data_IF_021862535811
#
_entry.id   IF_021862535811
#
_cell.length_a   1.000
_cell.length_b   1.000
_cell.length_c   1.000
_cell.angle_alpha   90.00
_cell.angle_beta   90.00
_cell.angle_gamma   90.00
#
_symmetry.space_group_name_H-M   'P 1'
#
loop_
_entity.id
_entity.type
_entity.pdbx_description
1 polymer ?
#
# COMPACT_ATOMS: atom_id res chain seq x y z
N UNK A 1 14.62 -11.33 -4.39
CA UNK A 1 13.76 -11.79 -5.34
C UNK A 1 14.01 -13.34 -6.29
N UNK A 2 12.90 -13.85 -5.61
CA UNK A 2 13.11 -15.56 -6.50
C UNK A 2 12.52 -15.29 -8.00
N UNK A 3 13.50 -15.02 -9.10
CA UNK A 3 12.59 -15.22 -10.54
C UNK A 3 12.19 -16.34 -10.89
N UNK A 4 10.86 -16.87 -11.86
CA UNK A 4 10.61 -17.84 -11.99
C UNK A 4 9.85 -19.03 -10.76
N UNK A 5 8.83 -18.41 -10.22
CA UNK A 5 7.59 -19.70 -9.90
C UNK A 5 6.28 -18.80 -10.87
N UNK A 6 6.08 -19.61 -12.09
CA UNK A 6 5.00 -19.58 -12.56
C UNK A 6 4.00 -20.23 -12.06
N UNK A 7 2.89 -19.52 -11.64
CA UNK A 7 1.82 -20.98 -11.68
C UNK A 7 1.81 -21.45 -12.75
N UNK A 8 1.85 -22.82 -12.75
CA UNK A 8 1.34 -24.11 -13.18
C UNK A 8 -0.10 -24.29 -13.62
N UNK A 9 -0.46 -23.46 -14.84
CA UNK A 9 -1.73 -23.97 -15.45
C UNK A 9 -2.37 -25.80 -15.41
N UNK A 10 -2.11 -26.19 -14.30
CA UNK A 10 -2.51 -28.08 -14.70
C UNK A 10 -3.93 -28.27 -14.09
N UNK A 11 -4.36 -28.57 -15.70
CA UNK A 11 -6.05 -28.96 -14.99
C UNK A 11 -6.23 -30.32 -14.04
N UNK A 12 -7.22 -30.05 -13.45
CA UNK A 12 -7.32 -31.12 -12.72
C UNK A 12 -7.88 -32.90 -13.56
N UNK A 13 -6.90 -33.80 -13.10
CA UNK A 13 -7.29 -35.37 -12.78
C UNK A 13 -8.95 -35.27 -11.79
N UNK A 14 -9.84 -35.88 -12.94
CA UNK A 14 -10.89 -36.37 -12.06
C UNK A 14 -10.78 -37.51 -10.90
N UNK A 15 -10.59 -37.60 -9.63
CA UNK A 15 -10.90 -38.39 -8.73
C UNK A 15 -12.00 -38.66 -8.14
N UNK A 16 -12.31 -39.99 -8.41
CA UNK A 16 -13.62 -40.23 -7.97
C UNK A 16 -14.00 -40.39 -6.42
N UNK A 17 -15.07 -40.15 -5.81
CA UNK A 17 -15.22 -40.60 -4.26
C UNK A 17 -15.61 -42.28 -4.41
N UNK A 18 -14.69 -42.93 -3.28
CA UNK A 18 -14.82 -44.28 -3.03
C UNK A 18 -14.31 -44.43 -1.18
N UNK A 19 -15.56 -44.28 -0.38
CA UNK A 19 -15.78 -44.80 1.17
C UNK A 19 -15.16 -46.07 1.31
N UNK A 20 -14.22 -46.40 2.36
CA UNK A 20 -14.23 -46.98 3.13
C UNK A 20 -13.28 -47.19 3.98
N UNK A 21 -13.77 -46.68 5.47
CA UNK A 21 -12.63 -47.14 6.93
C UNK A 21 -11.76 -47.78 7.02
N UNK A 22 -10.95 -48.33 7.87
CA UNK A 22 -11.37 -49.06 9.37
C UNK A 22 -10.87 -48.36 10.30
N UNK A 23 -11.22 -48.41 11.43
CA UNK A 23 -11.20 -47.93 12.88
C UNK A 23 -9.81 -47.81 13.58
N UNK A 24 -8.88 -47.32 13.92
CA UNK A 24 -8.11 -47.43 15.08
C UNK A 24 -7.49 -47.05 16.19
N UNK A 25 -8.50 -47.44 17.46
CA UNK A 25 -8.04 -47.22 18.69
C UNK A 25 -6.46 -46.86 18.96
N UNK A 26 -6.45 -45.35 19.35
CA UNK A 26 -4.93 -45.25 19.84
C UNK A 26 -5.41 -44.08 20.86
N UNK A 27 -5.30 -44.37 22.34
CA UNK A 27 -5.23 -43.34 23.05
C UNK A 27 -4.42 -42.10 22.93
N UNK A 28 -5.09 -40.62 23.03
CA UNK A 28 -4.13 -39.98 22.89
C UNK A 28 -2.93 -39.94 24.34
N UNK A 29 -1.52 -39.29 23.96
CA UNK A 29 -0.96 -38.66 25.62
C UNK A 29 -1.49 -37.53 25.53
N UNK A 30 -1.54 -36.69 27.14
CA UNK A 30 -1.13 -35.56 27.47
C UNK A 30 -0.74 -34.89 27.28
N UNK A 31 -1.21 -33.42 26.91
CA UNK A 31 -0.51 -31.84 26.45
C UNK A 31 -0.79 -31.21 27.19
N UNK A 32 -0.14 -30.62 27.79
CA UNK A 32 -0.05 -29.53 28.75
C UNK A 32 -0.56 -28.01 27.87
N UNK A 33 -1.64 -27.65 29.13
CA UNK A 33 -2.24 -26.62 28.56
C UNK A 33 -1.24 -25.30 28.59
N UNK A 34 -1.85 -24.22 27.69
CA UNK A 34 -1.27 -22.63 27.71
C UNK A 34 -1.90 -21.91 28.42
N UNK A 35 -1.49 -20.97 29.33
CA UNK A 35 -1.73 -19.98 30.13
C UNK A 35 -3.34 -19.21 29.51
N UNK A 36 -4.29 -18.90 30.53
CA UNK A 36 -5.18 -18.24 30.08
C UNK A 36 -5.21 -16.60 29.92
N UNK A 37 -5.26 -16.22 28.99
CA UNK A 37 -5.81 -14.38 29.02
C UNK A 37 -6.92 -13.80 28.81
N UNK A 38 -7.00 -13.15 30.08
CA UNK A 38 -8.04 -12.92 30.24
C UNK A 38 -8.82 -11.71 29.53
N UNK A 39 -10.84 -12.65 30.02
CA UNK A 39 -11.78 -11.91 29.00
C UNK A 39 -11.93 -10.69 29.31
N UNK A 40 -12.16 -9.52 28.74
CA UNK A 40 -12.61 -8.46 28.71
C UNK A 40 -13.82 -8.47 28.20
N UNK A 41 -15.22 -7.54 28.16
CA UNK A 41 -16.38 -7.59 28.46
C UNK A 41 -16.60 -6.60 27.50
N UNK A 42 -17.96 -7.04 26.61
CA UNK A 42 -18.60 -6.57 25.59
C UNK A 42 -19.18 -5.14 26.02
N UNK A 43 -19.60 -4.03 25.09
CA UNK A 43 -20.19 -2.73 25.02
C UNK A 43 -20.12 -2.17 23.68
N UNK A 44 -21.29 -2.35 22.98
CA UNK A 44 -21.82 -2.03 21.46
C UNK A 44 -21.75 -0.59 21.43
N UNK A 45 -22.04 -0.26 20.24
CA UNK A 45 -23.04 0.97 19.14
C UNK A 45 -21.45 2.22 18.97
N UNK A 46 -21.26 1.93 17.55
CA UNK A 46 -20.74 2.97 16.23
C UNK A 46 -20.40 4.47 16.78
N UNK A 47 -19.05 4.77 16.28
CA UNK A 47 -18.68 5.95 16.34
C UNK A 47 -17.13 6.20 16.54
N UNK A 48 -16.19 6.28 16.14
CA UNK A 48 -14.50 6.26 16.62
C UNK A 48 -14.27 6.20 17.79
N UNK A 49 -13.89 4.88 18.16
CA UNK A 49 -12.90 4.66 19.42
C UNK A 49 -11.85 4.03 19.11
N UNK A 50 -10.62 5.02 18.91
CA UNK A 50 -10.03 4.99 19.83
C UNK A 50 -10.26 5.18 21.22
N UNK A 51 -9.76 4.00 21.86
CA UNK A 51 -9.67 3.65 23.45
C UNK A 51 -9.65 2.76 24.01
N UNK A 52 -8.32 2.12 24.58
CA UNK A 52 -7.69 2.19 26.14
C UNK A 52 -7.01 3.09 26.60
N UNK A 53 -7.68 4.00 27.36
CA UNK A 53 -6.32 5.02 28.42
C UNK A 53 -6.86 6.51 27.37
N UNK A 54 -8.27 7.07 27.34
CA UNK A 54 -8.33 8.88 27.11
C UNK A 54 -7.47 9.21 28.15
N UNK A 55 -5.73 9.40 28.00
CA UNK A 55 -5.58 10.39 27.72
C UNK A 55 -6.07 11.61 27.42
N UNK A 56 -6.46 12.81 27.33
CA UNK A 56 -6.59 13.76 26.67
C UNK A 56 -5.13 14.37 25.92
N UNK A 57 -5.53 13.83 24.75
CA UNK A 57 -3.84 13.82 23.55
C UNK A 57 -4.15 15.22 23.75
N UNK A 58 -2.67 16.09 24.03
CA UNK A 58 -2.59 17.42 23.59
C UNK A 58 -3.07 17.58 22.39
N UNK A 59 -3.59 18.43 21.78
CA UNK A 59 -2.91 19.19 20.65
C UNK A 59 -2.02 19.18 19.58
N UNK A 60 -0.81 19.26 20.62
CA UNK A 60 0.64 19.03 20.27
C UNK A 60 0.82 17.39 19.63
N UNK A 61 0.41 16.41 20.28
CA UNK A 61 0.79 15.04 20.15
C UNK A 61 -0.08 14.41 18.51
N UNK A 62 -0.96 15.70 18.01
CA UNK A 62 -2.30 15.86 16.63
C UNK A 62 -1.30 16.49 15.71
N UNK A 63 -1.19 17.43 16.12
CA UNK A 63 -0.71 18.10 15.30
C UNK A 63 1.34 18.22 14.56
N UNK A 64 1.66 17.52 15.74
CA UNK A 64 2.94 17.49 15.42
C UNK A 64 3.29 16.51 14.23
N UNK A 65 2.94 15.12 14.12
CA UNK A 65 3.57 14.57 13.48
C UNK A 65 3.17 15.07 11.64
N UNK A 66 2.21 15.28 11.52
CA UNK A 66 2.08 16.39 10.49
C UNK A 66 2.78 17.49 10.16
N UNK A 67 2.77 18.42 10.58
CA UNK A 67 4.46 19.50 10.79
C UNK A 67 5.59 18.54 10.70
N UNK A 68 5.96 17.52 11.11
CA UNK A 68 7.31 17.21 10.67
C UNK A 68 7.30 16.39 9.52
N UNK A 69 6.21 15.93 8.89
CA UNK A 69 5.92 15.44 7.80
C UNK A 69 6.00 16.57 6.60
N UNK A 70 5.42 17.72 6.50
CA UNK A 70 5.53 19.02 5.98
C UNK A 70 6.86 19.29 5.66
N UNK A 71 7.59 19.71 7.58
CA UNK A 71 9.25 19.92 7.32
C UNK A 71 10.23 19.07 6.28
N UNK A 72 9.90 17.11 6.46
CA UNK A 72 10.53 16.37 5.24
C UNK A 72 9.92 16.64 4.04
N UNK A 73 9.20 17.20 3.91
CA UNK A 73 8.71 17.44 2.31
C UNK A 73 9.79 18.12 1.64
N UNK A 74 9.60 19.78 2.79
CA UNK A 74 10.50 20.59 2.10
C UNK A 74 11.72 20.47 1.98
N UNK A 75 12.45 19.82 3.14
CA UNK A 75 13.62 19.23 3.40
C UNK A 75 13.94 18.37 2.10
N UNK A 76 13.41 17.48 1.83
CA UNK A 76 13.44 16.62 0.41
C UNK A 76 13.62 17.55 -0.37
N UNK A 77 12.64 18.80 -0.83
CA UNK A 77 12.88 19.16 -1.91
C UNK A 77 14.72 20.45 -2.09
N UNK A 78 14.76 20.71 -0.70
CA UNK A 78 15.83 21.31 -0.46
C UNK A 78 17.05 20.78 -0.58
N UNK A 79 16.89 19.48 -0.16
CA UNK A 79 18.14 18.61 -0.82
C UNK A 79 18.03 18.16 -2.12
N UNK A 80 16.98 17.99 -3.03
CA UNK A 80 16.97 18.12 -4.66
C UNK A 80 17.43 19.11 -5.08
N UNK A 81 17.13 20.26 -5.08
CA UNK A 81 17.72 21.60 -5.48
C UNK A 81 18.98 21.61 -5.15
N UNK A 82 19.94 21.16 -4.39
CA UNK A 82 21.45 21.11 -4.02
C UNK A 82 22.08 20.31 -5.49
N UNK A 83 20.89 19.18 -5.95
CA UNK A 83 21.55 18.13 -7.02
C UNK A 83 22.08 19.07 -8.28
N UNK A 84 21.18 19.85 -8.97
CA UNK A 84 21.45 20.94 -10.35
C UNK A 84 22.32 21.63 -9.95
N UNK A 85 22.27 22.00 -9.04
CA UNK A 85 23.59 23.18 -8.79
C UNK A 85 25.02 22.88 -8.31
N UNK A 86 25.58 21.75 -7.93
CA UNK A 86 26.81 21.28 -7.75
C UNK A 86 26.81 20.46 -8.45
N UNK A 87 25.88 19.65 -9.61
CA UNK A 87 26.23 19.05 -10.78
C UNK A 87 25.83 19.32 -11.98
N UNK A 88 25.94 20.83 -12.32
CA UNK A 88 25.13 21.69 -13.37
C UNK A 88 25.58 21.02 -14.55
N UNK A 89 26.90 20.27 -14.90
CA UNK A 89 26.96 20.46 -16.06
C UNK A 89 26.74 18.88 -16.54
N UNK A 90 25.78 18.01 -15.90
CA UNK A 90 25.56 16.34 -15.59
C UNK A 90 24.50 16.60 -16.16
N UNK A 91 24.25 15.64 -17.53
CA UNK A 91 22.79 15.49 -17.96
C UNK A 91 21.57 15.18 -17.19
N UNK A 92 20.32 15.28 -17.30
CA UNK A 92 19.31 14.51 -16.76
C UNK A 92 19.06 13.29 -16.21
N UNK A 93 19.61 12.46 -17.32
CA UNK A 93 20.02 11.30 -16.85
C UNK A 93 21.15 10.96 -16.08
N UNK A 94 22.30 11.31 -16.13
CA UNK A 94 23.38 11.47 -15.44
C UNK A 94 23.34 11.96 -13.68
N UNK A 95 22.29 12.69 -13.79
CA UNK A 95 22.10 13.60 -12.38
C UNK A 95 20.69 12.46 -11.60
N UNK A 96 19.83 12.10 -12.22
CA UNK A 96 18.64 11.26 -11.80
C UNK A 96 19.05 9.92 -10.82
N UNK A 97 20.20 9.64 -10.90
CA UNK A 97 20.75 8.53 -9.74
C UNK A 97 21.48 9.26 -8.08
N UNK A 98 21.93 10.50 -8.64
CA UNK A 98 22.63 11.26 -7.71
C UNK A 98 21.66 11.66 -7.01
N UNK A 99 20.27 12.14 -8.05
CA UNK A 99 19.17 12.78 -7.00
C UNK A 99 18.51 11.58 -5.98
N UNK A 100 19.08 10.23 -6.52
CA UNK A 100 18.32 8.84 -5.94
C UNK A 100 19.08 8.95 -4.17
N UNK A 101 20.54 9.01 -4.68
CA UNK A 101 20.97 8.84 -3.88
C UNK A 101 20.81 9.61 -2.63
N UNK A 102 20.76 11.11 -3.13
CA UNK A 102 20.37 12.38 -2.20
C UNK A 102 19.24 12.05 -1.48
N UNK A 103 18.39 11.62 -1.95
CA UNK A 103 16.96 11.57 -1.45
C UNK A 103 16.64 10.32 -0.47
N UNK A 104 17.67 8.90 -1.13
CA UNK A 104 17.82 8.01 0.41
C UNK A 104 18.47 8.62 1.38
N UNK A 105 19.05 9.41 1.06
CA UNK A 105 20.39 9.72 2.61
C UNK A 105 19.34 10.85 3.51
N UNK A 106 18.60 11.90 2.52
CA UNK A 106 18.00 12.51 3.22
C UNK A 106 17.08 12.11 4.31
N UNK A 107 16.37 10.66 3.44
CA UNK A 107 15.12 10.19 4.19
C UNK A 107 16.01 9.35 5.00
N UNK A 108 16.75 8.67 4.72
CA UNK A 108 17.83 7.77 5.85
C UNK A 108 18.40 8.55 7.13
N UNK A 109 19.13 10.28 7.05
CA UNK A 109 19.37 10.83 8.21
C UNK A 109 18.37 11.28 8.98
N UNK A 110 17.02 11.79 8.38
CA UNK A 110 15.85 12.45 8.60
C UNK A 110 15.22 11.10 9.75
N UNK A 111 14.95 9.83 9.36
CA UNK A 111 15.02 8.80 9.86
C UNK A 111 15.44 8.59 11.38
N UNK A 112 16.68 8.66 11.24
CA UNK A 112 17.83 8.99 12.17
C UNK A 112 17.14 9.79 13.60
N UNK A 113 17.24 10.98 12.59
CA UNK A 113 16.99 12.32 13.93
C UNK A 113 15.83 11.95 14.47
N UNK A 114 14.82 11.82 13.71
CA UNK A 114 13.44 11.12 14.35
C UNK A 114 13.39 10.34 15.64
N UNK A 115 14.31 9.39 15.40
CA UNK A 115 14.45 8.19 16.59
C UNK A 115 15.21 8.94 17.72
N UNK A 116 15.97 9.46 17.27
CA UNK A 116 16.84 10.34 18.33
C UNK A 116 15.94 11.88 19.00
N UNK A 117 15.52 12.11 18.19
CA UNK A 117 14.45 13.70 19.00
C UNK A 117 12.90 12.56 19.46
N UNK A 118 12.74 11.07 19.41
CA UNK A 118 11.48 10.68 19.88
C UNK A 118 10.05 11.19 19.26
N UNK A 119 10.41 11.76 17.78
CA UNK A 119 9.20 12.54 17.34
C UNK A 119 9.09 11.18 16.04
N UNK A 120 7.47 11.23 15.93
CA UNK A 120 7.09 10.53 14.80
C UNK A 120 6.29 11.41 13.82
N UNK A 121 6.39 10.97 12.56
CA UNK A 121 6.27 11.63 11.44
C UNK A 121 5.05 11.03 10.93
N UNK A 122 3.56 11.60 9.96
CA UNK A 122 2.64 11.02 9.13
C UNK A 122 2.72 10.33 7.93
N UNK A 123 3.29 9.20 7.62
CA UNK A 123 2.88 8.65 5.97
C UNK A 123 1.53 9.61 5.21
N UNK A 124 0.88 9.41 5.61
CA UNK A 124 -0.60 10.19 5.50
C UNK A 124 -0.04 11.29 4.44
N UNK A 125 0.37 12.44 5.65
CA UNK A 125 0.73 13.65 5.73
C UNK A 125 1.83 13.79 4.65
N UNK A 126 2.62 13.03 4.58
CA UNK A 126 3.85 13.26 3.60
C UNK A 126 3.58 13.32 2.46
N UNK A 127 2.38 12.62 1.88
CA UNK A 127 1.79 12.58 0.73
C UNK A 127 1.11 13.47 0.27
N UNK A 128 0.10 14.20 1.14
CA UNK A 128 -0.57 15.32 1.06
C UNK A 128 -0.01 16.52 1.31
N UNK A 129 0.88 16.43 1.65
CA UNK A 129 2.10 17.94 1.75
C UNK A 129 2.86 17.49 0.12
N UNK A 130 3.24 16.61 -0.27
CA UNK A 130 4.23 16.20 -1.37
C UNK A 130 3.18 16.89 -2.88
N UNK A 131 1.67 16.64 -2.56
CA UNK A 131 0.91 16.45 -3.58
C UNK A 131 0.65 18.07 -3.59
N UNK A 132 0.77 18.91 -2.50
CA UNK A 132 0.26 20.09 -1.86
C UNK A 132 1.06 20.70 -3.00
N UNK A 133 2.68 20.34 -2.44
CA UNK A 133 3.88 21.32 -2.59
C UNK A 133 3.91 21.46 -4.65
N UNK A 134 4.04 20.40 -4.79
CA UNK A 134 3.88 19.90 -6.46
C UNK A 134 2.86 20.97 -7.25
N UNK A 135 1.25 20.75 -6.72
CA UNK A 135 0.61 21.57 -7.11
C UNK A 135 0.72 22.80 -6.86
N UNK A 136 1.42 23.57 -5.77
CA UNK A 136 1.80 24.84 -5.62
C UNK A 136 2.78 25.09 -6.75
N UNK A 137 3.62 24.45 -6.48
CA UNK A 137 5.08 24.98 -7.14
C UNK A 137 4.37 25.33 -8.60
N UNK A 138 3.77 24.04 -9.52
CA UNK A 138 2.81 24.45 -10.64
C UNK A 138 1.80 25.44 -10.25
N UNK A 139 1.34 25.79 -9.61
CA UNK A 139 0.07 27.11 -9.64
C UNK A 139 1.22 28.46 -9.56
N UNK A 140 2.22 28.55 -9.25
CA UNK A 140 3.51 29.72 -8.82
C UNK A 140 4.44 29.61 -9.49
N UNK A 141 4.76 28.54 -10.09
CA UNK A 141 6.07 29.09 -11.12
C UNK A 141 5.78 28.28 -12.86
N UNK A 142 4.87 27.78 -12.77
CA UNK A 142 5.39 26.61 -13.84
C UNK A 142 3.75 27.18 -14.98
N UNK A 143 2.63 27.82 -14.17
CA UNK A 143 1.51 27.89 -14.82
C UNK A 143 1.54 28.80 -15.72
N UNK A 144 2.04 30.02 -15.67
CA UNK A 144 2.20 31.18 -16.76
C UNK A 144 2.35 30.30 -18.39
N UNK A 145 3.27 29.82 -18.08
CA UNK A 145 3.84 28.91 -19.24
C UNK A 145 3.21 27.93 -19.98
N UNK A 146 2.29 27.69 -19.78
CA UNK A 146 1.43 26.57 -19.82
C UNK A 146 -0.48 26.86 -20.97
N UNK A 147 -0.45 26.22 -21.50
CA UNK A 147 -1.74 26.52 -22.35
C UNK A 147 -2.90 26.24 -21.47
N UNK A 148 -4.03 26.70 -21.73
CA UNK A 148 -4.98 26.54 -20.75
C UNK A 148 -6.01 25.27 -20.80
N UNK A 149 -5.98 24.50 -21.78
CA UNK A 149 -6.15 22.95 -21.56
C UNK A 149 -5.30 22.53 -20.94
N UNK A 150 -3.79 22.45 -20.72
CA UNK A 150 -2.88 21.38 -20.47
C UNK A 150 -3.31 22.54 -18.35
N UNK A 151 -3.07 23.43 -18.64
CA UNK A 151 -3.76 23.89 -16.84
C UNK A 151 -5.07 23.23 -16.51
N UNK A 152 -5.96 23.77 -17.22
CA UNK A 152 -7.40 22.95 -16.39
C UNK A 152 -7.09 21.63 -16.33
N UNK A 153 -6.31 20.95 -16.99
CA UNK A 153 -6.34 19.16 -17.07
C UNK A 153 -5.54 19.05 -15.53
N UNK A 154 -4.05 20.44 -15.52
CA UNK A 154 -3.09 19.88 -14.34
C UNK A 154 -3.76 19.50 -13.23
N UNK A 155 -4.88 21.20 -12.80
CA UNK A 155 -5.22 21.40 -12.04
C UNK A 155 -6.37 20.44 -11.40
N UNK A 156 -7.10 19.92 -12.54
CA UNK A 156 -8.33 18.98 -12.52
C UNK A 156 -7.50 17.67 -11.93
N UNK A 157 -6.71 16.88 -12.25
CA UNK A 157 -5.55 16.07 -11.63
C UNK A 157 -5.51 16.32 -9.90
N UNK A 158 -4.85 17.28 -9.68
CA UNK A 158 -4.66 17.77 -7.95
C UNK A 158 -5.63 17.37 -7.74
N UNK A 159 -6.89 18.21 -8.08
CA UNK A 159 -7.81 17.97 -7.52
C UNK A 159 -8.88 16.85 -7.57
N UNK A 160 -8.55 16.20 -8.11
CA UNK A 160 -8.87 14.78 -7.95
C UNK A 160 -7.98 13.43 -6.91
N UNK A 161 -6.54 13.93 -7.29
CA UNK A 161 -6.21 13.45 -6.25
C UNK A 161 -6.11 13.60 -4.39
N UNK A 162 -6.61 14.97 -4.65
CA UNK A 162 -7.09 15.29 -2.92
C UNK A 162 -8.04 15.04 -2.48
N UNK A 163 -9.20 14.56 -3.27
CA UNK A 163 -10.68 14.05 -3.38
C UNK A 163 -10.45 12.61 -3.05
N UNK A 164 -9.34 12.24 -3.71
CA UNK A 164 -9.00 10.72 -4.01
C UNK A 164 -8.47 10.14 -2.60
N UNK A 165 -7.33 11.05 -1.68
CA UNK A 165 -6.85 10.52 -1.18
C UNK A 165 -7.74 11.11 0.49
N UNK A 166 -8.45 12.09 0.59
CA UNK A 166 -9.18 11.88 1.85
C UNK A 166 -10.55 10.78 1.34
N UNK A 167 -11.06 10.46 0.43
CA UNK A 167 -11.47 8.96 0.17
C UNK A 167 -10.78 7.77 0.28
N UNK A 168 -10.14 7.71 0.50
CA UNK A 168 -9.29 6.40 0.81
C UNK A 168 -8.48 6.44 2.05
N UNK A 169 -8.44 7.79 2.99
CA UNK A 169 -7.82 7.62 4.31
C UNK A 169 -9.27 7.01 4.84
N UNK A 170 -10.60 7.70 4.55
CA UNK A 170 -11.88 7.76 5.32
C UNK A 170 -12.22 6.20 4.75
N UNK A 171 -12.10 5.38 3.85
CA UNK A 171 -12.76 3.98 3.31
C UNK A 171 -12.49 2.95 4.32
N UNK A 172 -13.93 2.26 4.72
CA UNK A 172 -14.05 0.94 4.89
C UNK A 172 -13.17 -0.08 4.22
N UNK A 173 -11.64 -0.54 4.70
CA UNK A 173 -11.46 -1.45 3.52
C UNK A 173 -11.80 -3.05 3.69
N UNK A 174 -12.85 -3.33 4.71
CA UNK A 174 -13.78 -4.48 4.66
C UNK A 174 -13.67 -5.00 5.96
N UNK A 175 -13.13 -4.37 6.81
CA UNK A 175 -13.29 -4.62 8.67
C UNK A 175 -14.36 -5.37 8.62
N UNK A 176 -13.75 -6.67 9.17
CA UNK A 176 -14.76 -7.89 9.91
C UNK A 176 -15.38 -7.00 11.73
N UNK A 177 -16.43 -7.04 11.31
CA UNK A 177 -17.16 -6.71 12.53
C UNK A 177 -18.23 -7.65 13.21
N UNK A 178 -17.13 -8.30 14.22
CA UNK A 178 -18.03 -9.46 15.01
C UNK A 178 -19.35 -9.00 15.96
N UNK A 179 -20.26 -9.58 15.03
CA UNK A 179 -21.34 -9.30 15.67
C UNK A 179 -21.43 -10.35 16.95
N UNK A 180 -21.43 -9.28 18.40
CA UNK A 180 -21.82 -10.24 19.15
C UNK A 180 -22.91 -11.17 18.83
N UNK A 181 -23.39 -12.55 18.81
CA UNK A 181 -24.46 -13.37 18.71
C UNK A 181 -24.36 -13.73 20.49
N UNK A 182 -25.29 -13.44 20.86
CA UNK A 182 -25.36 -13.34 22.57
C UNK A 182 -25.00 -14.71 23.19
N UNK A 183 -24.00 -14.82 24.04
CA UNK A 183 -23.49 -15.22 24.81
C UNK A 183 -24.13 -16.39 25.20
N UNK A 184 -25.37 -16.38 25.45
CA UNK A 184 -26.20 -17.78 25.75
C UNK A 184 -27.03 -18.75 24.65
N UNK A 185 -26.61 -18.87 23.43
CA UNK A 185 -26.97 -19.97 22.40
C UNK A 185 -25.63 -20.56 22.20
N UNK A 186 -24.63 -20.07 23.22
CA UNK A 186 -22.95 -20.73 22.64
C UNK A 186 -23.04 -22.02 23.90
N UNK A 187 -23.50 -22.78 24.06
CA UNK A 187 -24.12 -24.05 25.04
C UNK A 187 -24.40 -25.49 24.79
N UNK A 188 -24.40 -25.77 23.06
CA UNK A 188 -24.86 -26.95 22.58
C UNK A 188 -24.39 -27.23 21.10
N UNK A 189 -23.08 -25.98 20.98
CA UNK A 189 -22.44 -26.72 19.42
C UNK A 189 -20.90 -26.97 19.87
N UNK A 190 -20.65 -27.51 19.44
CA UNK A 190 -19.26 -28.19 19.69
C UNK A 190 -18.28 -27.09 19.51
N UNK A 191 -17.56 -26.90 20.14
CA UNK A 191 -16.39 -25.64 19.86
C UNK A 191 -15.58 -26.26 19.03
N UNK A 192 -15.23 -27.21 18.64
CA UNK A 192 -14.89 -27.38 17.40
C UNK A 192 -15.01 -27.10 15.85
N UNK A 193 -16.60 -27.33 16.16
CA UNK A 193 -17.37 -26.68 14.41
C UNK A 193 -17.67 -25.71 14.51
N UNK A 194 -17.78 -24.89 15.39
CA UNK A 194 -17.91 -23.50 15.22
C UNK A 194 -16.51 -22.74 15.01
N UNK A 195 -15.12 -23.50 15.87
CA UNK A 195 -13.63 -22.90 15.34
C UNK A 195 -13.59 -23.66 13.35
N UNK A 196 -14.18 -24.50 13.34
CA UNK A 196 -13.89 -24.93 11.74
C UNK A 196 -14.71 -23.90 11.07
N UNK A 197 -15.95 -23.93 11.17
CA UNK A 197 -17.07 -22.88 10.21
C UNK A 197 -16.68 -21.85 10.42
N UNK A 198 -15.67 -21.18 11.46
CA UNK A 198 -15.41 -19.62 11.32
C UNK A 198 -14.12 -19.48 10.44
N UNK A 199 -13.35 -20.59 10.80
CA UNK A 199 -12.22 -20.61 9.89
C UNK A 199 -12.38 -20.81 8.33
N UNK A 200 -12.91 -21.62 8.10
CA UNK A 200 -13.77 -22.21 6.36
C UNK A 200 -14.43 -20.55 6.11
N UNK A 201 -14.67 -19.84 7.17
CA UNK A 201 -15.97 -19.01 6.74
C UNK A 201 -14.29 -17.93 6.36
N UNK A 202 -13.57 -17.69 6.97
CA UNK A 202 -12.41 -16.34 7.05
C UNK A 202 -11.64 -16.72 5.88
N UNK A 203 -11.53 -18.15 5.37
CA UNK A 203 -11.01 -18.91 4.44
C UNK A 203 -11.50 -18.42 2.85
N UNK A 204 -13.15 -18.55 3.29
CA UNK A 204 -13.46 -17.92 2.23
C UNK A 204 -13.46 -16.53 1.76
N UNK A 205 -13.48 -15.99 2.42
CA UNK A 205 -13.40 -14.37 2.83
C UNK A 205 -12.20 -13.90 2.33
N UNK A 206 -11.12 -14.80 2.39
CA UNK A 206 -9.63 -14.53 2.31
C UNK A 206 -9.48 -13.35 3.50
N UNK A 207 -10.15 -13.38 4.57
CA UNK A 207 -9.91 -12.10 5.44
C UNK A 207 -8.70 -12.86 6.31
N UNK A 208 -7.41 -11.42 6.48
CA UNK A 208 -6.82 -11.43 7.57
C UNK A 208 -6.21 -10.70 8.37
N UNK A 209 -5.57 -10.50 9.56
CA UNK A 209 -5.43 -9.89 10.71
C UNK A 209 -4.09 -8.36 10.50
N UNK A 210 -4.37 -7.10 10.13
CA UNK A 210 -3.49 -6.15 10.45
C UNK A 210 -3.13 -5.88 11.39
N UNK A 211 -2.03 -5.82 11.64
CA UNK A 211 -1.33 -5.95 13.01
C UNK A 211 -1.11 -4.26 13.63
N UNK A 212 -0.81 -3.66 12.20
CA UNK A 212 -0.64 -2.11 12.21
C UNK A 212 -2.22 -1.46 12.60
N UNK A 213 -3.36 -2.17 11.85
CA UNK A 213 -4.92 -1.36 12.41
C UNK A 213 -5.57 -2.14 13.61
N UNK A 214 -4.60 -3.54 14.25
CA UNK A 214 -5.56 -4.45 14.94
C UNK A 214 -6.98 -4.92 14.86
N UNK A 215 -6.89 -4.66 12.91
CA UNK A 215 -8.29 -5.59 12.79
C UNK A 215 -8.12 -6.76 11.31
N UNK A 216 -9.04 -7.65 11.43
CA UNK A 216 -9.63 -8.54 10.54
C UNK A 216 -9.64 -7.77 9.28
N UNK A 217 -9.68 -7.48 7.64
CA UNK A 217 -9.74 -7.36 6.88
C UNK A 217 -10.35 -8.53 5.85
N UNK A 218 -11.10 -8.22 5.33
CA UNK A 218 -11.71 -9.13 3.78
C UNK A 218 -10.92 -8.62 2.31
N UNK A 219 -10.43 -10.17 1.77
CA UNK A 219 -9.87 -9.75 1.10
C UNK A 219 -8.31 -8.72 0.79
N UNK A 220 -7.53 -8.54 2.32
CA UNK A 220 -6.63 -8.11 2.96
C UNK A 220 -5.46 -8.68 1.67
N UNK A 221 -4.89 -7.22 1.60
CA UNK A 221 -3.86 -6.91 0.14
C UNK A 221 -2.67 -6.53 1.45
N UNK A 222 -2.99 -5.67 1.78
CA UNK A 222 -1.77 -5.03 2.65
C UNK A 222 -2.50 -3.67 3.42
N UNK A 223 -1.39 -3.17 4.96
CA UNK A 223 -1.78 -2.13 4.88
C UNK A 223 -0.89 -1.35 4.26
N UNK A 224 -1.53 0.10 4.08
CA UNK A 224 -0.52 1.32 3.30
C UNK A 224 -0.17 2.09 3.87
N UNK A 225 0.80 2.46 4.50
CA UNK A 225 1.04 3.66 5.33
C UNK A 225 1.11 4.71 4.82
N UNK A 226 1.39 4.77 3.30
CA UNK A 226 1.04 6.45 2.24
C UNK A 226 -0.19 6.56 2.94
N UNK A 227 -1.53 5.85 2.77
CA UNK A 227 -2.74 5.98 2.78
C UNK A 227 -2.96 6.12 4.66
N UNK A 228 -2.52 5.31 5.10
CA UNK A 228 -2.87 5.43 6.68
C UNK A 228 -3.95 4.25 7.02
N UNK A 229 -4.14 3.71 5.60
CA UNK A 229 -5.73 2.82 5.82
C UNK A 229 -5.11 1.10 5.38
N UNK A 230 -5.21 0.31 5.70
CA UNK A 230 -5.39 -1.29 4.81
C UNK A 230 -6.10 -0.61 3.66
N UNK A 231 -5.88 -1.40 2.72
CA UNK A 231 -5.70 -2.17 1.53
C UNK A 231 -6.59 -3.19 1.37
N UNK A 232 -7.93 -3.84 1.18
CA UNK A 232 -8.81 -4.47 1.32
C UNK A 232 -9.44 -4.50 0.14
N UNK A 233 -10.55 -5.16 0.14
CA UNK A 233 -11.84 -5.71 -1.07
C UNK A 233 -12.13 -4.66 -1.51
N UNK A 234 -12.69 -4.10 -0.15
CA UNK A 234 -14.21 -2.84 -0.70
C UNK A 234 -13.11 -1.48 -1.52
N UNK A 235 -12.11 -1.23 -1.03
CA UNK A 235 -10.77 0.05 -1.52
C UNK A 235 -9.75 -0.47 -2.55
N UNK A 236 -9.76 -1.73 -2.83
CA UNK A 236 -8.71 -2.16 -3.77
C UNK A 236 -8.50 -1.61 -5.46
N UNK A 237 -9.90 -0.80 -5.56
CA UNK A 237 -10.06 -0.67 -7.59
C UNK A 237 -9.97 1.30 -6.68
N UNK A 238 -10.25 1.68 -5.68
CA UNK A 238 -9.63 3.32 -5.35
C UNK A 238 -8.33 3.42 -5.44
N UNK A 239 -7.40 2.59 -4.61
CA UNK A 239 -6.37 2.10 -4.89
C UNK A 239 -5.70 2.21 -5.84
N UNK A 240 -5.98 1.19 -6.39
CA UNK A 240 -5.24 0.91 -8.09
C UNK A 240 -5.94 2.27 -8.83
N UNK A 241 -6.97 3.16 -8.86
CA UNK A 241 -7.10 4.65 -9.32
C UNK A 241 -6.42 5.61 -9.04
N UNK A 242 -5.86 5.75 -7.47
CA UNK A 242 -5.55 6.42 -7.30
C UNK A 242 -3.39 6.61 -7.75
N UNK A 243 -3.14 5.54 -7.57
CA UNK A 243 -1.62 4.79 -7.68
C UNK A 243 -1.55 4.91 -9.57
N UNK A 244 -2.63 5.13 -10.21
CA UNK A 244 -2.46 5.28 -11.74
C UNK A 244 -2.88 6.55 -11.46
N UNK A 245 -3.35 7.56 -11.15
CA UNK A 245 -3.51 8.95 -11.06
C UNK A 245 -2.57 9.99 -10.80
N UNK A 246 -1.93 9.15 -9.25
CA UNK A 246 -0.56 9.95 -9.28
C UNK A 246 0.64 9.72 -10.17
N UNK A 247 0.38 8.38 -10.71
CA UNK A 247 1.50 8.51 -11.75
C UNK A 247 0.78 9.48 -12.76
N UNK A 248 -0.06 9.55 -13.44
CA UNK A 248 -0.34 10.35 -14.43
C UNK A 248 -0.11 12.00 -14.20
N UNK A 249 -0.23 12.26 -13.12
CA UNK A 249 -0.33 13.42 -12.54
C UNK A 249 0.97 14.26 -12.88
N UNK A 250 2.09 13.42 -11.87
CA UNK A 250 3.27 13.38 -11.74
C UNK A 250 4.06 13.80 -12.93
N UNK A 251 3.19 12.58 -14.16
CA UNK A 251 3.97 12.55 -15.70
C UNK A 251 3.69 14.17 -16.38
N UNK A 252 2.26 14.59 -15.89
CA UNK A 252 1.97 15.90 -16.09
C UNK A 252 2.66 16.59 -16.37
N UNK A 253 2.99 16.72 -14.61
CA UNK A 253 4.02 18.03 -14.19
C UNK A 253 5.06 17.43 -14.87
N UNK A 254 6.16 16.59 -15.03
CA UNK A 254 7.31 16.53 -15.27
C UNK A 254 7.22 17.12 -17.08
N UNK A 255 6.24 16.80 -17.47
CA UNK A 255 6.11 17.39 -18.81
C UNK A 255 5.79 18.79 -18.92
N UNK A 256 5.10 19.77 -18.00
CA UNK A 256 5.19 20.91 -18.25
C UNK A 256 6.54 21.49 -17.25
N UNK A 257 6.67 21.04 -16.35
CA UNK A 257 8.10 21.53 -15.95
C UNK A 257 8.96 21.33 -17.19
N UNK A 258 9.55 20.42 -17.61
CA UNK A 258 10.42 20.10 -19.10
C UNK A 258 9.77 21.60 -20.14
N UNK A 259 8.72 21.42 -20.48
CA UNK A 259 8.75 22.84 -21.13
C UNK A 259 8.95 24.36 -20.29
N UNK A 260 8.60 24.62 -19.11
CA UNK A 260 8.91 25.71 -18.71
C UNK A 260 10.72 26.07 -18.57
N UNK A 261 11.11 24.97 -17.96
CA UNK A 261 12.90 24.77 -18.09
C UNK A 261 13.63 24.94 -19.43
N UNK A 262 13.02 24.25 -20.29
CA UNK A 262 13.31 24.81 -21.82
C UNK A 262 12.82 25.91 -22.04
N UNK A 263 12.20 26.63 -22.58
CA UNK A 263 11.75 28.13 -22.54
C UNK A 263 12.07 29.28 -22.01
N UNK A 264 12.60 29.00 -20.68
CA UNK A 264 13.47 29.95 -19.61
C UNK A 264 14.95 29.48 -20.42
N UNK A 265 15.70 28.61 -20.47
CA UNK A 265 16.73 28.23 -20.80
C UNK A 265 16.82 29.34 -22.40
N UNK A 266 15.90 28.91 -22.99
CA UNK A 266 15.93 29.28 -25.08
C UNK A 266 15.68 30.74 -24.90
N UNK A 267 15.06 31.52 -24.25
CA UNK A 267 14.62 33.07 -23.94
C UNK A 267 15.94 34.08 -23.41
N UNK A 268 16.74 33.76 -23.19
CA UNK A 268 17.87 34.35 -22.64
C UNK A 268 17.56 35.24 -21.69
N UNK A 269 15.94 35.17 -21.25
CA UNK A 269 15.24 36.29 -20.35
C UNK A 269 15.51 35.55 -18.60
N UNK A 270 16.93 35.14 -18.91
CA UNK A 270 18.15 34.86 -17.53
C UNK A 270 17.71 36.18 -16.82
N UNK A 271 17.26 37.37 -16.88
CA UNK A 271 16.54 38.24 -16.32
C UNK A 271 15.76 38.62 -15.59
N UNK A 272 14.41 37.73 -15.96
CA UNK A 272 13.51 38.10 -15.39
C UNK A 272 12.65 37.10 -14.45
N UNK A 273 12.99 35.70 -14.38
CA UNK A 273 12.95 34.54 -13.43
C UNK A 273 13.46 34.83 -12.38
N UNK A 274 13.15 34.42 -11.23
CA UNK A 274 13.84 34.30 -9.69
C UNK A 274 14.68 32.80 -9.75
N UNK A 275 16.00 33.62 -9.02
CA UNK A 275 16.71 31.37 -8.98
C UNK A 275 15.92 30.46 -8.04
N UNK A 276 15.03 30.81 -7.27
CA UNK A 276 14.21 30.36 -6.71
C UNK A 276 12.94 29.71 -7.40
N UNK A 277 12.52 29.97 -8.53
CA UNK A 277 11.72 29.39 -9.30
C UNK A 277 12.36 28.16 -10.17
N UNK A 278 13.62 28.45 -10.57
CA UNK A 278 13.73 27.62 -11.25
C UNK A 278 14.20 26.05 -10.32
N UNK A 279 14.87 26.92 -9.30
CA UNK A 279 15.09 25.77 -8.53
C UNK A 279 13.89 24.65 -7.81
N UNK A 280 13.00 25.40 -7.55
CA UNK A 280 11.72 24.77 -7.34
C UNK A 280 11.22 23.51 -8.59
N UNK A 281 11.34 24.30 -9.62
CA UNK A 281 10.34 23.75 -10.88
C UNK A 281 11.49 22.09 -11.16
N UNK A 282 12.87 22.43 -10.71
CA UNK A 282 13.83 21.34 -11.25
C UNK A 282 13.89 20.36 -9.88
N UNK A 283 14.32 20.64 -8.68
CA UNK A 283 13.65 19.68 -7.48
C UNK A 283 12.54 19.08 -7.37
N UNK A 284 11.21 19.93 -8.17
CA UNK A 284 10.06 18.89 -7.92
C UNK A 284 10.43 17.66 -9.08
N UNK A 285 10.71 18.61 -10.51
CA UNK A 285 10.81 17.74 -11.35
C UNK A 285 11.49 16.16 -10.97
N UNK A 286 12.67 16.81 -10.78
CA UNK A 286 13.71 15.52 -10.03
C UNK A 286 12.71 14.33 -9.02
N UNK A 287 12.63 15.41 -8.10
CA UNK A 287 11.58 14.59 -7.39
C UNK A 287 10.30 13.35 -8.02
N UNK A 288 9.57 13.60 -8.87
CA UNK A 288 8.58 13.50 -9.10
C UNK A 288 9.03 12.27 -10.38
N UNK A 289 10.48 12.23 -11.06
CA UNK A 289 11.00 11.70 -11.61
C UNK A 289 11.24 9.93 -10.97
N UNK A 290 11.65 10.45 -9.56
CA UNK A 290 11.60 9.38 -8.73
C UNK A 290 10.91 8.73 -8.19
N UNK A 291 9.48 9.53 -7.87
CA UNK A 291 8.34 9.28 -7.59
C UNK A 291 7.65 8.51 -8.73
N UNK A 292 7.65 8.34 -10.15
CA UNK A 292 7.32 7.74 -10.93
C UNK A 292 7.90 6.73 -11.43
N UNK A 293 9.08 6.11 -11.21
CA UNK A 293 10.12 5.62 -11.11
C UNK A 293 9.87 4.07 -10.26
N UNK A 294 9.65 4.36 -9.26
CA UNK A 294 8.88 3.36 -8.10
C UNK A 294 7.16 2.88 -7.76
N UNK A 295 6.72 3.88 -8.44
CA UNK A 295 5.21 3.43 -8.29
C UNK A 295 4.98 2.87 -9.89
N UNK A 296 5.52 3.32 -10.76
CA UNK A 296 5.45 2.53 -11.58
C UNK A 296 6.15 0.80 -11.59
N UNK A 297 7.06 0.76 -11.07
CA UNK A 297 7.14 -1.11 -10.39
C UNK A 297 6.30 -1.61 -9.39
N UNK A 298 5.69 -0.62 -8.82
CA UNK A 298 4.82 -1.00 -7.81
C UNK A 298 3.23 -1.20 -8.40
N UNK A 299 2.70 -0.38 -9.39
CA UNK A 299 1.60 -0.36 -10.31
C UNK A 299 1.88 -1.94 -11.18
N UNK A 300 2.62 -2.17 -11.45
CA UNK A 300 3.50 -3.67 -12.48
C UNK A 300 3.02 -4.38 -11.14
N UNK A 301 3.58 -4.61 -10.04
CA UNK A 301 3.31 -5.29 -9.24
C UNK A 301 1.73 -5.53 -9.01
N UNK A 302 0.98 -4.43 -8.76
CA UNK A 302 -0.10 -4.99 -8.62
C UNK A 302 -1.34 -5.39 -9.58
N UNK A 303 -0.88 -5.10 -10.91
CA UNK A 303 -1.54 -5.33 -12.29
C UNK A 303 -1.27 -7.08 -12.22
N UNK A 304 0.06 -7.34 -11.81
CA UNK A 304 0.59 -9.13 -11.50
C UNK A 304 -0.47 -9.60 -10.54
N UNK A 305 -0.44 -9.20 -9.32
CA UNK A 305 -1.48 -9.76 -8.61
C UNK A 305 -3.31 -9.59 -8.79
N UNK A 306 -3.66 -8.90 -9.61
CA UNK A 306 -4.78 -8.84 -9.96
C UNK A 306 -5.19 -9.82 -11.43
N UNK A 307 -4.01 -9.73 -12.14
CA UNK A 307 -3.82 -10.82 -13.44
C UNK A 307 -4.01 -12.43 -12.73
N UNK A 308 -3.24 -12.32 -11.80
CA UNK A 308 -3.28 -13.95 -10.72
C UNK A 308 -4.11 -13.84 -9.60
N UNK A 309 -5.14 -13.00 -9.53
CA UNK A 309 -5.80 -12.92 -7.97
C UNK A 309 -5.06 -13.81 -7.37
N UNK A 310 -4.43 -13.23 -7.05
CA UNK A 310 -3.47 -12.95 -5.72
C UNK A 310 -3.28 -11.87 -4.88
N UNK A 311 -3.05 -11.21 -4.10
CA UNK A 311 -3.24 -10.18 -2.60
C UNK A 311 -1.41 -10.33 -2.58
N UNK A 312 -1.29 -9.48 -2.26
CA UNK A 312 0.49 -9.38 -1.81
C UNK A 312 0.82 -9.90 -0.35
N UNK A 313 -0.20 -9.56 0.37
CA UNK A 313 0.06 -10.42 1.65
C UNK A 313 0.33 -12.13 1.77
N UNK A 314 -0.68 -12.70 0.40
CA UNK A 314 -0.92 -13.90 0.00
C UNK A 314 0.65 -14.29 -0.52
N UNK A 315 0.70 -13.67 -1.67
CA UNK A 315 2.10 -14.02 -2.21
C UNK A 315 3.15 -14.01 -1.06
N UNK A 316 3.08 -12.70 -0.31
CA UNK A 316 4.64 -12.75 0.58
C UNK A 316 4.85 -13.95 1.87
N UNK A 317 3.22 -14.29 1.86
CA UNK A 317 3.12 -15.51 3.25
C UNK A 317 2.58 -16.30 2.83
N UNK A 318 2.76 -17.08 1.77
CA UNK A 318 2.06 -18.36 1.23
C UNK A 318 2.08 -19.35 2.34
N UNK A 319 3.56 -19.28 2.78
CA UNK A 319 4.20 -20.55 3.25
C UNK A 319 3.27 -20.62 4.82
N UNK A 320 2.38 -19.99 5.11
CA UNK A 320 1.86 -20.17 5.98
C UNK A 320 0.15 -20.34 6.36
N UNK A 321 -0.26 -20.50 5.08
CA UNK A 321 -1.37 -20.55 4.20
C UNK A 321 -1.64 -21.72 3.38
N UNK A 322 -1.90 -23.10 4.15
CA UNK A 322 -2.59 -24.77 3.54
C UNK A 322 -2.84 -24.36 2.43
N UNK A 323 -4.07 -23.55 1.88
CA UNK A 323 -4.71 -23.40 0.88
C UNK A 323 -3.49 -23.29 -0.67
N UNK A 324 -2.72 -22.23 0.11
CA UNK A 324 -1.54 -22.28 -1.16
C UNK A 324 -0.13 -23.46 -1.13
N UNK A 325 -0.93 -24.34 -0.51
CA UNK A 325 0.84 -25.64 -0.88
C UNK A 325 -0.03 -26.36 -1.49
N UNK A 326 1.00 -27.73 -2.46
CA UNK A 326 0.89 -28.44 -2.70
C UNK A 326 1.74 -29.23 -2.01
N UNK A 327 1.73 -30.35 -1.84
CA UNK A 327 2.74 -31.65 -1.14
C UNK A 327 2.83 -32.66 -2.58
N UNK A 328 3.76 -32.73 -3.40
CA UNK A 328 4.66 -33.21 -4.35
C UNK A 328 5.80 -34.59 -3.88
N UNK A 329 5.00 -35.71 -4.06
CA UNK A 329 5.89 -37.25 -3.93
C UNK A 329 6.94 -36.84 -4.47
N UNK A 330 8.37 -36.97 -3.93
CA UNK A 330 9.16 -36.98 -5.12
C UNK A 330 9.97 -38.42 -4.68
N UNK A 331 9.90 -39.52 -6.15
CA UNK A 331 10.26 -40.46 -5.88
C UNK A 331 11.86 -40.78 -5.03
N UNK A 332 12.23 -41.36 -4.30
CA UNK A 332 13.47 -41.86 -3.34
C UNK A 332 13.99 -40.34 -2.92
N UNK A 333 12.97 -39.62 -2.07
CA UNK A 333 13.72 -38.62 -1.65
C UNK A 333 12.63 -38.80 0.09
N UNK A 334 13.45 -38.73 0.83
CA UNK A 334 12.00 -38.82 2.56
C UNK A 334 11.32 -37.52 3.10
N UNK A 335 11.71 -36.25 1.97
CA UNK A 335 11.18 -35.09 2.52
C UNK A 335 10.07 -34.50 1.26
N UNK A 336 9.13 -34.65 1.31
CA UNK A 336 7.89 -33.80 0.55
C UNK A 336 8.73 -32.08 0.36
N UNK A 337 8.41 -32.07 -0.93
CA UNK A 337 8.60 -30.52 -0.74
C UNK A 337 7.00 -29.93 -1.39
N UNK A 338 7.41 -28.69 -0.71
CA UNK A 338 6.01 -27.55 -0.77
C UNK A 338 6.43 -26.75 -1.71
N UNK A 339 5.22 -26.84 -2.58
CA UNK A 339 5.18 -26.22 -4.36
C UNK A 339 4.07 -25.40 -3.58
N UNK A 340 3.90 -23.54 -4.19
CA UNK A 340 3.13 -22.55 -4.74
C UNK A 340 2.10 -23.08 -5.02
N UNK A 341 0.64 -23.10 -4.80
CA UNK A 341 -0.54 -23.32 -6.01
C UNK A 341 -1.43 -22.23 -5.41
N UNK A 342 -2.07 -21.35 -6.50
CA UNK A 342 -3.30 -20.41 -6.67
C UNK A 342 -4.38 -21.15 -6.40
N UNK A 343 -4.97 -21.41 -5.36
CA UNK A 343 -6.64 -22.05 -5.57
C UNK A 343 -7.45 -21.18 -6.10
N UNK A 344 -7.34 -19.59 -6.35
CA UNK A 344 -8.07 -18.28 -6.91
C UNK A 344 -7.77 -17.74 -8.29
N UNK A 345 -6.81 -18.41 -8.79
CA UNK A 345 -6.74 -18.15 -10.40
C UNK A 345 -7.23 -19.12 -11.46
N UNK A 346 -8.64 -17.92 -12.35
CA UNK A 346 -9.53 -18.12 -12.94
C UNK A 346 -8.95 -18.04 -14.63
N UNK A 347 -7.96 -17.57 -14.59
CA UNK A 347 -7.36 -17.59 -15.00
C UNK A 347 -7.11 -15.30 -15.75
N UNK A 348 -6.13 -15.17 -16.77
CA UNK A 348 -6.38 -13.72 -16.69
C UNK A 348 -7.50 -13.01 -17.06
N UNK A 349 -8.22 -13.16 -18.20
CA UNK A 349 -9.49 -12.40 -18.21
C UNK A 349 -10.78 -12.71 -16.99
N UNK A 350 -10.53 -14.14 -16.58
CA UNK A 350 -11.16 -14.54 -15.41
C UNK A 350 -11.33 -13.50 -14.11
N UNK A 351 -9.70 -13.28 -13.88
CA UNK A 351 -9.43 -12.53 -12.70
C UNK A 351 -9.39 -11.56 -13.01
N UNK A 352 -8.90 -10.46 -13.94
CA UNK A 352 -9.72 -9.37 -14.14
C UNK A 352 -10.93 -9.08 -14.35
N UNK A 353 -11.89 -9.43 -14.50
CA UNK A 353 -13.60 -9.71 -14.93
C UNK A 353 -14.23 -10.01 -13.51
N UNK A 354 -13.27 -10.78 -12.31
CA UNK A 354 -13.86 -10.31 -10.65
C UNK A 354 -13.29 -9.57 -10.13
N UNK A 355 -11.71 -8.91 -10.26
CA UNK A 355 -11.61 -7.80 -9.77
C UNK A 355 -12.05 -6.38 -9.99
N UNK A 356 -13.06 -6.34 -11.44
CA UNK A 356 -13.89 -5.03 -11.96
C UNK A 356 -15.68 -5.64 -11.32
N UNK A 357 -15.81 -6.21 -11.01
CA UNK A 357 -17.61 -6.11 -10.53
C UNK A 357 -18.12 -5.37 -9.56
N UNK A 358 -18.59 -5.02 -9.68
CA UNK A 358 -18.96 -4.32 -8.65
C UNK A 358 -19.41 -4.92 -7.87
N UNK A 359 -19.36 -4.44 -6.23
CA UNK A 359 -19.92 -4.91 -4.96
C UNK A 359 -21.36 -4.81 -4.62
#
# INVERSE_FOLDING_TARGET
INPWIRPSAARAPGIRCTSSSPVSNGKPPATARPPARPSLTAGGMLGLRWGSQRHSRSPWELLLPPLVSCFFVLLSQFALAAVPRFFSSFSLFATLPIAGVVMVATLGTGRCCRRLLGVSASAPAFVLFSTLFLWGVYISVIREAIPSLLDATMNAQCALLMFGLHRIFSSDAGVVTYSSSDPEELNQCTFSEVKSQSQDALSFTRARYCRSCSVNVIGFDHHCPAFGNCIGQKNHRLFMVLLIGFIITEASYVSCSTSYIRESVNENKMRVKSPLSMDLAESTLLFSLLQILWQAIFLIWHIYCICFNIKTEEWINWRKYPEFQVVQPQPGQPMSELKFWNPYDKGIVGNIKDFLRPE
#
